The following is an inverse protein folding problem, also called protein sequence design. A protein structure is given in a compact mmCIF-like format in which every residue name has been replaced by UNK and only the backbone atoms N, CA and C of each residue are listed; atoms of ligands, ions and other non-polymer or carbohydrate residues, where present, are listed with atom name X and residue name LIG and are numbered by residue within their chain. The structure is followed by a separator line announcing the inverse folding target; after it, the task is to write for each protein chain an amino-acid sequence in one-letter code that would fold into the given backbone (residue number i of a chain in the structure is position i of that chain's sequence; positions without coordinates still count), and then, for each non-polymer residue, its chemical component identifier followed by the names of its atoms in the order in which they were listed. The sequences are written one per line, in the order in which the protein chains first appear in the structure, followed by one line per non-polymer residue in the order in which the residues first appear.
data_IF_161790873919
#
_entry.id   IF_161790873919
#
_cell.length_a   1.000
_cell.length_b   1.000
_cell.length_c   1.000
_cell.angle_alpha   90.00
_cell.angle_beta   90.00
_cell.angle_gamma   90.00
#
_symmetry.space_group_name_H-M   'P 1'
#
loop_
_entity.id
_entity.type
_entity.pdbx_description
1 polymer ?
#
# COMPACT_ATOMS: atom_id res chain seq x y z
N UNK A 1 -56.50 38.40 7.10
CA UNK A 1 -55.42 37.50 6.95
C UNK A 1 -54.64 36.48 6.42
N UNK A 2 -54.02 37.53 5.03
CA UNK A 2 -53.61 36.76 3.94
C UNK A 2 -51.75 35.40 4.41
N UNK A 3 -52.25 34.37 4.19
CA UNK A 3 -50.82 33.78 4.51
C UNK A 3 -49.89 33.79 3.21
N UNK A 4 -48.89 33.70 3.41
CA UNK A 4 -47.91 34.08 2.44
C UNK A 4 -46.98 32.76 2.44
N UNK A 5 -47.16 31.91 1.44
CA UNK A 5 -46.26 30.68 0.95
C UNK A 5 -45.26 31.35 0.16
N UNK A 6 -44.04 31.30 0.87
CA UNK A 6 -42.69 31.03 -0.15
C UNK A 6 -42.76 29.54 -0.65
N UNK A 7 -41.88 29.71 -1.88
CA UNK A 7 -41.68 28.31 -3.07
C UNK A 7 -40.58 27.93 -2.56
N UNK A 8 -40.21 26.78 -1.71
CA UNK A 8 -39.09 26.04 -1.80
C UNK A 8 -38.67 25.37 -2.58
N UNK A 9 -38.03 26.27 -3.78
CA UNK A 9 -37.34 25.43 -5.01
C UNK A 9 -35.66 24.94 -4.54
N UNK A 10 -36.03 23.74 -3.94
CA UNK A 10 -34.82 22.89 -3.70
C UNK A 10 -33.94 22.60 -5.33
N UNK A 11 -33.27 23.33 -5.65
CA UNK A 11 -32.36 22.97 -6.96
C UNK A 11 -32.00 21.35 -6.81
N UNK A 12 -32.23 20.31 -7.29
CA UNK A 12 -31.14 19.34 -7.42
C UNK A 12 -30.52 19.53 -7.90
N UNK A 13 -29.41 19.77 -7.50
CA UNK A 13 -27.98 19.74 -7.91
C UNK A 13 -27.54 18.25 -8.34
N UNK A 14 -27.89 17.46 -9.55
CA UNK A 14 -27.32 16.84 -10.59
C UNK A 14 -25.68 17.03 -10.27
N UNK A 15 -24.57 16.66 -9.66
CA UNK A 15 -23.70 16.63 -9.72
C UNK A 15 -23.53 15.39 -10.86
N UNK A 16 -22.87 15.88 -11.74
CA UNK A 16 -22.47 15.49 -12.77
C UNK A 16 -21.30 14.30 -12.66
N UNK A 17 -21.63 13.35 -11.63
CA UNK A 17 -20.22 12.33 -11.86
C UNK A 17 -19.94 11.80 -13.29
N UNK A 18 -18.56 12.60 -13.41
CA UNK A 18 -17.35 12.06 -14.16
C UNK A 18 -17.99 10.60 -14.27
N UNK A 19 -18.31 9.68 -14.98
CA UNK A 19 -18.08 8.24 -15.29
C UNK A 19 -16.77 8.23 -15.96
N UNK A 20 -15.66 7.01 -14.82
CA UNK A 20 -14.75 6.59 -15.13
C UNK A 20 -14.73 5.82 -16.78
N UNK A 21 -14.17 6.22 -17.47
CA UNK A 21 -13.35 5.51 -18.76
C UNK A 21 -13.81 4.03 -18.46
N UNK A 22 -12.65 4.04 -17.77
CA UNK A 22 -11.80 2.23 -17.65
C UNK A 22 -13.10 1.45 -16.22
N UNK A 23 -13.05 0.22 -16.89
CA UNK A 23 -13.63 -0.33 -16.04
C UNK A 23 -13.22 -0.69 -14.61
N UNK A 24 -13.82 -0.60 -13.46
CA UNK A 24 -13.35 -0.81 -12.16
C UNK A 24 -12.69 -2.67 -11.83
N UNK A 25 -11.16 -2.40 -11.70
CA UNK A 25 -10.67 -3.61 -11.85
C UNK A 25 -10.06 -4.25 -10.11
N UNK A 26 -9.66 -5.28 -10.30
CA UNK A 26 -9.27 -5.85 -9.06
C UNK A 26 -8.21 -4.70 -8.50
N UNK A 27 -8.44 -4.27 -7.15
CA UNK A 27 -7.49 -3.27 -6.70
C UNK A 27 -7.66 -1.93 -6.74
N UNK A 28 -9.02 -1.40 -6.98
CA UNK A 28 -10.26 -0.29 -6.79
C UNK A 28 -10.06 0.06 -5.22
N UNK A 29 -9.03 0.87 -4.96
CA UNK A 29 -9.43 1.96 -3.77
C UNK A 29 -10.53 2.60 -4.05
N UNK A 30 -11.06 3.25 -4.69
CA UNK A 30 -12.13 3.98 -4.51
C UNK A 30 -13.40 3.16 -4.42
N UNK A 31 -14.17 3.39 -3.34
CA UNK A 31 -15.69 2.85 -3.47
C UNK A 31 -16.12 2.72 -4.79
N UNK A 32 -16.08 1.20 -5.32
CA UNK A 32 -17.44 1.03 -6.58
C UNK A 32 -18.57 1.83 -6.41
N UNK A 33 -19.54 1.93 -6.89
CA UNK A 33 -20.86 2.01 -7.45
C UNK A 33 -21.16 1.08 -6.68
N UNK A 34 -22.02 0.50 -6.03
CA UNK A 34 -22.80 -0.29 -5.01
C UNK A 34 -22.39 -2.22 -5.62
N UNK A 35 -22.20 -2.74 -6.90
CA UNK A 35 -21.74 -3.40 -7.68
C UNK A 35 -20.64 -4.13 -8.18
N UNK A 36 -19.57 -3.56 -7.52
CA UNK A 36 -18.02 -4.53 -7.53
C UNK A 36 -18.49 -5.55 -7.11
N UNK A 37 -17.57 -7.13 -7.79
CA UNK A 37 -18.08 -8.48 -7.53
C UNK A 37 -17.05 -8.15 -6.31
N UNK A 38 -15.92 -7.61 -6.28
CA UNK A 38 -15.01 -7.57 -5.26
C UNK A 38 -14.67 -6.82 -4.25
N UNK A 39 -15.79 -6.39 -3.43
CA UNK A 39 -15.35 -5.23 -1.99
C UNK A 39 -14.14 -4.65 -2.39
N UNK A 40 -13.67 -3.49 -1.99
CA UNK A 40 -12.38 -3.32 -1.83
C UNK A 40 -11.88 -3.70 -0.19
N UNK A 41 -11.30 -4.64 -0.15
CA UNK A 41 -10.01 -5.40 1.51
C UNK A 41 -9.14 -4.18 1.56
N UNK A 42 -8.95 -3.34 2.69
CA UNK A 42 -8.14 -2.11 2.95
C UNK A 42 -6.90 -2.78 2.67
N UNK A 43 -6.67 -3.91 3.89
CA UNK A 43 -5.75 -4.66 3.32
C UNK A 43 -5.29 -5.41 2.30
N UNK A 44 -5.58 -5.10 1.41
CA UNK A 44 -4.89 -6.06 0.36
C UNK A 44 -4.36 -4.51 -0.67
N UNK A 45 -4.33 -3.82 -0.28
CA UNK A 45 -3.23 -2.81 -0.43
C UNK A 45 -1.84 -3.05 -0.37
N UNK A 46 -1.13 -2.86 -1.66
CA UNK A 46 0.22 -3.13 -1.41
C UNK A 46 0.66 -1.93 -1.60
N UNK A 47 1.83 -1.14 -0.77
CA UNK A 47 2.26 -0.14 -0.46
C UNK A 47 4.01 -0.57 -0.38
N UNK A 48 4.52 0.37 -1.07
CA UNK A 48 6.03 0.74 -0.50
C UNK A 48 6.61 2.06 0.13
N UNK A 49 7.66 2.15 0.94
CA UNK A 49 8.58 3.20 1.08
C UNK A 49 9.40 3.52 0.39
N UNK A 50 9.80 4.77 0.53
CA UNK A 50 10.78 5.87 -0.45
C UNK A 50 11.93 4.65 -0.56
N UNK A 51 12.84 3.98 0.27
CA UNK A 51 13.40 2.61 0.81
C UNK A 51 13.24 1.57 -0.67
N UNK A 52 11.87 0.85 -0.34
CA UNK A 52 11.48 0.08 -1.14
C UNK A 52 10.91 -0.79 0.21
N UNK A 53 10.95 -0.94 1.41
CA UNK A 53 9.70 -1.64 2.10
C UNK A 53 8.33 -1.79 2.07
N UNK A 54 8.11 -3.25 2.02
CA UNK A 54 6.73 -3.32 1.66
C UNK A 54 6.12 -2.60 2.82
N UNK A 55 4.67 -2.20 2.82
CA UNK A 55 4.18 -1.69 3.52
C UNK A 55 2.40 -1.58 3.24
N UNK A 56 1.87 -1.63 4.08
CA UNK A 56 0.48 -2.10 3.94
C UNK A 56 -0.42 -1.64 4.94
N UNK A 57 -1.79 -1.52 4.87
CA UNK A 57 -2.78 -0.66 6.18
C UNK A 57 -3.66 -2.06 6.55
N UNK A 58 -3.76 -2.50 8.13
CA UNK A 58 -4.10 -2.98 8.94
C UNK A 58 -5.58 -2.32 9.72
N UNK A 59 -6.78 -2.90 10.15
CA UNK A 59 -7.58 -2.27 10.76
C UNK A 59 -7.01 -2.00 12.24
N UNK A 60 -5.98 -2.94 12.79
CA UNK A 60 -6.13 -3.10 14.19
C UNK A 60 -4.02 -1.95 14.41
N UNK A 61 -3.23 -2.26 13.69
CA UNK A 61 -1.82 -1.60 13.39
C UNK A 61 -1.69 -0.60 12.39
N UNK A 62 -3.04 0.16 11.64
CA UNK A 62 -3.02 1.10 10.89
C UNK A 62 -2.11 0.82 10.03
N UNK A 63 -1.49 1.49 9.45
CA UNK A 63 -0.04 1.46 8.32
C UNK A 63 1.20 0.54 9.36
N UNK A 64 1.11 -0.32 8.67
CA UNK A 64 2.58 -1.36 8.73
C UNK A 64 3.32 -1.52 7.88
N UNK A 65 4.41 -0.80 7.85
CA UNK A 65 5.98 -0.76 7.49
C UNK A 65 7.16 -2.03 7.84
N UNK A 66 7.75 -3.01 6.58
CA UNK A 66 7.56 -4.04 7.20
C UNK A 66 9.74 -3.95 6.84
N UNK A 67 10.11 -4.02 7.73
CA UNK A 67 11.58 -3.46 7.10
C UNK A 67 12.75 -4.76 7.38
N UNK A 68 12.10 -6.27 7.37
CA UNK A 68 12.87 -7.61 7.81
C UNK A 68 12.71 -8.14 9.32
N UNK A 69 13.16 -8.92 9.01
CA UNK A 69 13.14 -10.05 10.21
C UNK A 69 14.63 -10.09 10.85
N UNK A 70 14.68 -9.95 12.12
CA UNK A 70 16.29 -10.37 12.59
C UNK A 70 16.22 -11.94 13.70
N UNK A 71 16.96 -11.83 13.47
CA UNK A 71 17.05 -13.61 13.88
C UNK A 71 18.30 -13.13 15.14
N UNK A 72 18.12 -13.72 16.56
CA UNK A 72 19.53 -13.72 17.07
C UNK A 72 20.55 -14.59 17.43
N UNK A 73 21.53 -14.44 16.62
CA UNK A 73 22.52 -15.63 16.77
C UNK A 73 22.61 -16.58 17.62
N UNK A 74 22.13 -16.24 19.37
CA UNK A 74 22.35 -17.50 20.02
C UNK A 74 21.18 -18.33 20.27
N UNK A 75 19.81 -17.65 20.16
CA UNK A 75 18.47 -17.99 20.54
C UNK A 75 17.92 -18.67 19.34
N UNK A 76 18.06 -18.56 18.40
CA UNK A 76 17.53 -18.85 16.68
C UNK A 76 16.04 -17.97 17.10
N UNK A 77 15.82 -17.00 17.77
CA UNK A 77 14.67 -16.03 17.80
C UNK A 77 14.45 -15.49 16.65
N UNK A 78 13.28 -15.38 16.05
CA UNK A 78 13.06 -14.40 15.05
C UNK A 78 11.94 -13.08 15.70
N UNK A 79 12.99 -12.40 15.75
CA UNK A 79 12.00 -10.88 15.73
C UNK A 79 11.93 -9.94 14.13
N UNK A 80 10.06 -9.59 14.11
CA UNK A 80 10.00 -8.84 13.11
C UNK A 80 10.20 -8.05 13.46
N UNK A 81 11.11 -6.77 12.57
CA UNK A 81 11.39 -5.53 11.85
C UNK A 81 9.91 -4.90 11.85
N UNK A 82 9.21 -4.31 12.49
CA UNK A 82 8.11 -3.62 11.39
C UNK A 82 7.70 -2.07 12.34
N UNK A 83 7.36 -1.06 11.60
CA UNK A 83 7.33 0.26 12.08
C UNK A 83 5.37 0.31 11.72
N UNK A 84 4.73 0.81 12.90
CA UNK A 84 3.20 0.87 12.30
C UNK A 84 2.92 2.48 12.73
N UNK A 85 1.91 3.02 12.12
CA UNK A 85 1.72 3.87 12.53
C UNK A 85 0.56 3.75 14.04
N UNK A 86 0.24 2.36 14.51
CA UNK A 86 -0.57 2.59 15.79
C UNK A 86 -0.66 3.19 16.77
N UNK A 87 -1.75 3.24 17.59
CA UNK A 87 -1.91 4.30 18.87
C UNK A 87 -2.52 5.93 18.49
N UNK A 88 -2.25 6.46 19.25
CA UNK A 88 -2.95 8.12 19.36
C UNK A 88 -1.82 8.75 18.40
N UNK A 89 -2.39 9.69 17.67
CA UNK A 89 -1.26 10.57 17.38
C UNK A 89 -0.60 11.58 17.98
N UNK A 90 -0.41 12.04 19.11
CA UNK A 90 0.16 12.95 20.25
C UNK A 90 1.14 11.96 20.55
N UNK A 91 0.60 11.01 20.78
CA UNK A 91 2.30 9.96 21.28
C UNK A 91 3.18 9.87 20.10
N UNK A 92 3.00 9.97 18.79
CA UNK A 92 3.58 10.10 17.78
C UNK A 92 4.36 11.53 17.01
N UNK A 93 3.87 12.27 18.18
CA UNK A 93 4.46 13.35 17.71
C UNK A 93 5.80 14.14 17.60
N UNK A 94 6.54 12.84 17.90
CA UNK A 94 8.26 12.78 17.84
C UNK A 94 8.45 11.94 17.30
N UNK A 95 7.41 11.00 16.37
CA UNK A 95 7.71 9.91 15.86
C UNK A 95 8.41 9.95 14.43
N UNK A 96 9.48 9.70 13.69
CA UNK A 96 10.00 10.29 12.50
C UNK A 96 8.78 9.74 11.24
N UNK A 97 8.45 10.38 10.48
CA UNK A 97 7.68 10.71 9.17
C UNK A 97 8.35 9.61 7.83
N UNK A 98 7.78 9.26 7.66
CA UNK A 98 7.24 7.82 6.64
C UNK A 98 7.06 8.19 5.19
N UNK A 99 7.41 8.25 4.16
CA UNK A 99 6.39 8.55 2.78
C UNK A 99 5.94 7.08 2.38
N UNK A 100 5.28 7.50 2.13
CA UNK A 100 4.55 5.59 1.64
C UNK A 100 3.62 5.86 -0.01
N UNK A 101 4.22 5.43 -0.47
CA UNK A 101 3.85 4.99 -2.34
C UNK A 101 2.78 4.07 -2.31
N UNK A 102 1.61 4.30 -2.65
CA UNK A 102 0.81 3.58 -3.31
C UNK A 102 0.44 3.29 -4.60
N UNK A 103 1.08 2.08 -5.43
CA UNK A 103 1.08 2.00 -7.16
C UNK A 103 -0.15 1.77 -7.38
N UNK A 104 -1.42 2.62 -7.83
CA UNK A 104 -2.52 2.17 -8.28
C UNK A 104 -2.82 1.75 -10.01
N UNK A 105 -2.86 0.33 -9.56
CA UNK A 105 -2.58 -0.41 -10.43
C UNK A 105 -4.08 -0.51 -11.51
N UNK A 106 -5.24 -0.12 -10.85
CA UNK A 106 -6.43 -0.04 -11.26
C UNK A 106 -6.46 1.14 -12.17
N UNK A 107 -7.07 1.13 -13.49
CA UNK A 107 -7.41 2.11 -14.45
C UNK A 107 -8.40 3.46 -14.15
N UNK A 108 -9.09 2.65 -13.37
CA UNK A 108 -10.68 3.72 -12.70
C UNK A 108 -9.75 4.68 -11.64
N UNK A 109 -8.57 4.28 -10.76
CA UNK A 109 -8.27 5.17 -9.90
C UNK A 109 -7.06 6.32 -10.52
N UNK A 110 -6.44 6.21 -11.68
CA UNK A 110 -5.63 6.38 -12.32
C UNK A 110 -6.26 7.44 -13.06
N UNK A 111 -7.39 6.86 -13.54
CA UNK A 111 -8.71 8.38 -14.43
C UNK A 111 -9.18 9.25 -13.31
N UNK A 112 -9.58 8.63 -12.44
CA UNK A 112 -10.20 9.66 -11.59
C UNK A 112 -9.12 10.92 -10.50
N UNK A 113 -7.91 10.03 -10.24
CA UNK A 113 -7.29 10.49 -9.39
C UNK A 113 -6.07 11.30 -10.93
N UNK A 114 -5.79 11.37 -11.52
CA UNK A 114 -4.90 11.81 -12.51
C UNK A 114 -3.66 11.20 -12.37
N UNK A 115 -3.29 10.35 -11.66
CA UNK A 115 -2.36 9.79 -10.69
C UNK A 115 -2.08 8.33 -11.22
N UNK A 116 -0.57 7.94 -11.10
CA UNK A 116 -0.31 6.49 -11.33
C UNK A 116 -0.02 5.75 -9.45
N UNK A 117 0.41 6.90 -8.64
CA UNK A 117 0.86 6.83 -7.29
C UNK A 117 0.07 7.61 -6.43
N UNK A 118 -0.22 7.17 -5.62
CA UNK A 118 -0.51 8.16 -4.32
C UNK A 118 0.25 7.91 -3.23
N UNK A 119 0.90 9.02 -3.08
CA UNK A 119 1.95 9.01 -1.81
C UNK A 119 0.73 10.05 -0.59
N UNK A 120 1.13 9.23 0.34
CA UNK A 120 1.10 10.32 1.60
C UNK A 120 2.34 10.02 2.82
N UNK A 121 2.26 11.13 3.64
CA UNK A 121 3.10 11.42 5.01
C UNK A 121 2.31 10.60 6.53
N UNK A 122 3.29 9.25 6.53
CA UNK A 122 2.80 9.36 8.25
C UNK A 122 3.72 9.26 9.23
N UNK A 123 3.47 9.32 10.74
CA UNK A 123 4.34 9.51 11.45
C UNK A 123 4.49 7.61 12.15
N UNK A 124 5.57 6.98 12.25
CA UNK A 124 5.72 5.34 12.44
C UNK A 124 6.66 5.34 13.59
N UNK A 125 6.01 4.56 14.69
CA UNK A 125 7.37 3.56 15.75
C UNK A 125 7.42 2.36 15.33
N UNK A 126 8.47 1.88 15.80
CA UNK A 126 8.99 0.67 15.63
C UNK A 126 7.99 -0.27 17.03
N UNK A 127 7.40 -1.31 16.69
CA UNK A 127 5.88 -2.24 17.84
C UNK A 127 5.96 -3.25 16.95
N UNK A 128 5.07 -4.00 17.61
CA UNK A 128 4.70 -5.41 17.64
C UNK A 128 3.70 -4.91 16.86
N UNK A 129 3.33 -6.05 16.04
CA UNK A 129 2.28 -6.38 14.78
C UNK A 129 0.52 -7.35 15.58
N UNK A 130 -0.21 -7.35 15.02
CA UNK A 130 -1.05 -8.22 15.42
C UNK A 130 -0.74 -9.77 14.28
N UNK A 131 -1.65 -10.43 14.63
CA UNK A 131 -0.98 -11.89 14.15
C UNK A 131 -1.37 -12.19 12.84
N UNK A 132 -2.32 -11.63 12.43
CA UNK A 132 -2.70 -11.51 10.93
C UNK A 132 -1.58 -10.90 9.82
N UNK A 133 -0.61 -9.55 11.06
CA UNK A 133 0.51 -9.07 10.07
C UNK A 133 1.53 -9.85 10.00
N UNK A 134 1.73 -10.51 11.37
CA UNK A 134 2.65 -11.43 11.44
C UNK A 134 3.09 -12.46 10.29
N UNK A 135 1.64 -13.03 10.52
CA UNK A 135 1.51 -14.12 8.43
C UNK A 135 2.36 -13.55 7.49
N UNK A 136 1.60 -12.44 6.93
CA UNK A 136 2.08 -11.53 6.07
C UNK A 136 3.30 -10.86 6.04
N UNK A 137 3.87 -10.62 7.19
CA UNK A 137 5.98 -10.50 7.25
C UNK A 137 6.61 -11.51 6.90
N UNK A 138 6.15 -12.76 7.36
CA UNK A 138 6.51 -14.16 6.83
C UNK A 138 6.72 -14.35 5.27
N UNK A 139 5.49 -14.28 4.95
CA UNK A 139 4.80 -14.32 3.04
C UNK A 139 5.72 -12.89 2.48
N UNK A 140 6.11 -11.95 3.03
CA UNK A 140 6.66 -10.73 2.21
C UNK A 140 8.02 -10.67 2.12
N UNK A 141 8.87 -11.46 3.55
CA UNK A 141 9.94 -12.33 3.94
C UNK A 141 10.34 -12.86 2.26
N UNK A 142 9.73 -14.06 2.22
CA UNK A 142 9.77 -15.27 1.33
C UNK A 142 9.71 -14.77 0.23
N UNK A 143 8.61 -13.66 -0.34
CA UNK A 143 9.07 -12.84 -1.79
C UNK A 143 9.65 -11.77 -1.79
N UNK A 144 10.84 -11.53 -0.87
CA UNK A 144 11.61 -10.42 -1.17
C UNK A 144 12.91 -11.67 -1.20
N UNK A 145 13.06 -12.34 -0.25
CA UNK A 145 13.85 -13.22 -1.22
C UNK A 145 13.77 -13.96 -1.91
N UNK A 146 13.44 -14.48 -2.94
CA UNK A 146 12.86 -15.08 -3.94
C UNK A 146 12.74 -14.11 -5.00
N UNK A 147 12.72 -12.81 -4.76
CA UNK A 147 13.26 -11.32 -5.55
C UNK A 147 14.78 -11.39 -5.93
N UNK A 148 15.38 -11.31 -4.79
CA UNK A 148 17.01 -11.39 -4.13
C UNK A 148 17.48 -12.29 -5.28
N UNK A 149 17.06 -13.88 -4.69
CA UNK A 149 17.41 -14.64 -5.72
C UNK A 149 17.60 -14.43 -7.18
N UNK A 150 16.60 -14.83 -7.76
CA UNK A 150 16.19 -13.98 -9.24
C UNK A 150 17.05 -12.98 -9.53
N UNK A 151 17.35 -11.50 -9.35
CA UNK A 151 18.04 -10.92 -9.31
C UNK A 151 19.27 -11.41 -9.37
N UNK A 152 20.17 -12.08 -8.56
CA UNK A 152 21.35 -12.93 -8.71
C UNK A 152 21.44 -13.64 -9.98
N UNK A 153 20.71 -14.58 -10.19
CA UNK A 153 20.51 -15.53 -10.93
C UNK A 153 20.88 -14.41 -12.00
N UNK A 154 20.00 -13.55 -12.33
CA UNK A 154 19.88 -13.01 -13.76
C UNK A 154 21.45 -12.08 -13.87
N UNK A 155 21.90 -11.70 -12.84
CA UNK A 155 23.18 -11.01 -12.78
C UNK A 155 24.34 -11.65 -12.94
N UNK A 156 24.56 -13.16 -12.56
CA UNK A 156 25.48 -14.05 -12.67
C UNK A 156 25.16 -14.76 -14.53
N UNK A 157 23.93 -15.00 -14.75
CA UNK A 157 23.91 -15.53 -16.40
C UNK A 157 24.73 -13.73 -16.96
N UNK A 158 24.30 -12.56 -17.06
CA UNK A 158 24.55 -11.89 -17.74
C UNK A 158 26.25 -11.78 -17.36
N UNK A 159 26.92 -12.10 -16.15
CA UNK A 159 28.58 -11.72 -16.03
C UNK A 159 29.14 -12.98 -17.20
N UNK A 160 28.59 -14.52 -16.97
CA UNK A 160 28.64 -15.63 -17.75
C UNK A 160 28.54 -14.82 -19.09
N UNK A 161 27.77 -14.83 -19.67
CA UNK A 161 27.91 -14.38 -21.24
C UNK A 161 28.59 -13.37 -21.75
N UNK A 162 29.28 -12.39 -20.52
CA UNK A 162 30.46 -10.95 -20.98
C UNK A 162 31.77 -12.12 -21.40
N UNK A 163 31.84 -13.17 -21.03
CA UNK A 163 33.19 -13.90 -20.90
C UNK A 163 33.34 -14.29 -22.76
N UNK A 164 32.39 -14.83 -23.06
CA UNK A 164 32.08 -15.28 -24.35
C UNK A 164 32.38 -14.68 -25.44
N UNK A 165 32.74 -13.24 -25.23
CA UNK A 165 32.18 -11.95 -26.69
C UNK A 165 33.30 -11.58 -27.09
N UNK A 166 34.33 -12.11 -26.56
CA UNK A 166 35.66 -11.88 -27.19
C UNK A 166 36.92 -12.32 -28.25
N UNK A 167 36.22 -13.04 -29.19
CA UNK A 167 36.47 -13.62 -30.12
C UNK A 167 36.22 -13.68 -31.48
N UNK A 168 36.73 -12.69 -32.50
CA UNK A 168 36.82 -12.18 -33.52
C UNK A 168 37.52 -11.31 -34.40
#
# INVERSE_FOLDING_TARGET
MPNRALPTQISKCHAHMQQPKTPISDGCILPGPARSANPFETGSVRASTASGCPAWYCRHDQLVIFDGIQTHPKSGVKTFLCRTSKGLEVARKHCPKERVYVNLTCGHCKDMLGKSKWIFEARVRQLSVCVKCRERCLREEETMMKTTRRQNDVEMKDRRDSFLTDSS
#
